data_IF_665977706805
#
_entry.id   IF_665977706805
#
_cell.length_a   1.000
_cell.length_b   1.000
_cell.length_c   1.000
_cell.angle_alpha   90.00
_cell.angle_beta   90.00
_cell.angle_gamma   90.00
#
_symmetry.space_group_name_H-M   'P 1'
#
loop_
_entity.id
_entity.type
_entity.pdbx_description
1 polymer ?
#
# COMPACT_ATOMS: atom_id res chain seq x y z
N UNK A 1 12.36 -5.46 -5.42
CA UNK A 1 11.42 -4.12 -6.38
C UNK A 1 10.62 -3.41 -5.28
N UNK A 2 10.30 -2.69 -6.12
CA UNK A 2 9.14 -1.91 -4.92
C UNK A 2 7.86 -2.60 -4.32
N UNK A 3 7.64 -3.84 -5.19
CA UNK A 3 6.26 -4.84 -4.70
C UNK A 3 6.91 -5.42 -3.51
N UNK A 4 8.43 -5.62 -3.54
CA UNK A 4 9.13 -6.65 -2.35
C UNK A 4 8.86 -5.50 -1.27
N UNK A 5 9.38 -4.90 -1.12
CA UNK A 5 9.42 -3.72 0.16
C UNK A 5 7.75 -3.97 0.84
N UNK A 6 6.84 -3.36 -0.40
CA UNK A 6 5.77 -3.10 -0.15
C UNK A 6 5.16 -4.22 0.74
N UNK A 7 5.70 -5.50 0.15
CA UNK A 7 5.20 -6.78 0.96
C UNK A 7 6.21 -7.29 2.49
N UNK A 8 7.32 -6.95 2.50
CA UNK A 8 7.83 -6.56 3.50
C UNK A 8 7.04 -5.69 4.56
N UNK A 9 6.32 -4.66 4.54
CA UNK A 9 6.11 -3.76 5.13
C UNK A 9 4.75 -4.31 5.88
N UNK A 10 4.02 -4.86 4.66
CA UNK A 10 2.40 -5.72 4.76
C UNK A 10 2.68 -6.70 5.65
N UNK A 11 3.67 -7.63 5.28
CA UNK A 11 3.85 -8.96 6.70
C UNK A 11 4.69 -8.38 8.04
N UNK A 12 5.27 -7.20 8.32
CA UNK A 12 5.67 -6.72 9.43
C UNK A 12 4.72 -6.70 10.31
N UNK A 13 5.13 -7.47 11.51
CA UNK A 13 4.86 -7.92 13.13
C UNK A 13 5.38 -6.85 13.87
N UNK A 14 5.26 -6.25 14.94
CA UNK A 14 3.65 -4.95 14.61
C UNK A 14 3.21 -4.79 13.35
N UNK A 15 2.59 -4.87 12.81
CA UNK A 15 1.88 -4.02 11.95
C UNK A 15 2.12 -2.71 11.52
N UNK A 16 2.72 -1.56 11.15
CA UNK A 16 2.88 0.07 10.99
C UNK A 16 2.12 0.72 9.65
N UNK A 17 1.03 1.52 9.85
CA UNK A 17 0.36 2.44 8.40
C UNK A 17 1.26 2.74 8.02
N UNK A 18 1.26 2.95 6.61
CA UNK A 18 1.44 3.74 5.72
C UNK A 18 1.53 3.94 4.48
N UNK A 19 1.95 5.22 3.60
CA UNK A 19 1.33 5.63 2.67
C UNK A 19 1.80 5.51 1.39
N UNK A 20 1.39 4.85 0.26
CA UNK A 20 1.64 4.93 -1.02
C UNK A 20 1.89 6.04 -1.92
N UNK A 21 2.77 6.64 -2.29
CA UNK A 21 3.04 7.79 -2.95
C UNK A 21 3.18 7.37 -4.31
N UNK A 22 2.51 7.40 -5.54
CA UNK A 22 2.56 6.98 -6.95
C UNK A 22 3.06 7.89 -7.81
N UNK A 23 3.40 7.63 -8.93
CA UNK A 23 3.95 8.40 -9.84
C UNK A 23 3.20 9.56 -10.73
N UNK A 24 1.79 8.72 -10.36
CA UNK A 24 0.97 10.01 -10.97
C UNK A 24 0.57 10.85 -9.55
N UNK A 25 0.83 11.12 -8.88
CA UNK A 25 0.90 11.97 -7.50
C UNK A 25 -0.65 11.48 -6.66
N UNK A 26 -0.81 10.63 -6.54
CA UNK A 26 -1.75 9.80 -5.76
C UNK A 26 -1.19 9.33 -4.57
N UNK A 27 -1.76 9.51 -3.25
CA UNK A 27 -1.60 8.70 -2.46
C UNK A 27 -2.26 7.90 -1.59
N UNK A 28 -1.89 6.45 -1.56
CA UNK A 28 -2.97 6.02 -0.88
C UNK A 28 -2.19 4.83 0.17
N UNK A 29 -3.45 5.53 1.22
CA UNK A 29 -3.29 5.37 2.87
C UNK A 29 -3.56 3.55 3.07
N UNK A 30 -2.41 3.21 3.65
CA UNK A 30 -2.97 1.49 4.11
C UNK A 30 -2.74 1.25 5.57
N UNK A 31 -4.10 1.22 6.45
CA UNK A 31 -4.30 0.98 7.74
C UNK A 31 -4.09 -0.12 8.16
N UNK A 32 -4.32 -0.99 7.32
CA UNK A 32 -4.20 -2.56 7.88
C UNK A 32 -4.17 -3.85 6.77
N UNK A 33 -3.07 -4.66 7.05
CA UNK A 33 -2.78 -5.38 6.34
C UNK A 33 -3.93 -6.06 5.39
N UNK A 34 -4.70 -6.08 5.82
CA UNK A 34 -5.72 -6.86 4.82
C UNK A 34 -6.40 -5.42 3.51
N UNK A 35 -6.05 -4.71 3.75
CA UNK A 35 -6.43 -3.55 2.83
C UNK A 35 -5.54 -3.27 1.48
N UNK A 36 -4.59 -4.52 1.33
CA UNK A 36 -3.45 -4.66 0.21
C UNK A 36 -3.45 -6.36 -0.37
N UNK A 37 -2.97 -5.80 -1.57
CA UNK A 37 -3.07 -7.72 -1.95
C UNK A 37 -2.54 -7.81 -3.17
N UNK A 38 -1.42 -8.44 -3.30
CA UNK A 38 0.09 -8.57 -4.18
C UNK A 38 -0.63 -9.67 -4.65
N UNK A 39 -0.33 -9.43 -6.35
CA UNK A 39 -0.61 -10.68 -7.05
C UNK A 39 0.60 -11.69 -7.10
N UNK A 40 0.09 -12.93 -7.36
CA UNK A 40 1.37 -14.19 -7.21
C UNK A 40 2.46 -13.45 -8.35
N UNK A 41 3.99 -13.33 -7.79
CA UNK A 41 5.02 -13.28 -9.40
C UNK A 41 4.90 -11.50 -8.73
N UNK A 42 4.41 -10.72 -7.77
CA UNK A 42 4.62 -9.50 -7.57
C UNK A 42 4.98 -8.58 -8.34
N UNK A 43 4.31 -9.01 -9.47
CA UNK A 43 4.14 -7.17 -10.57
C UNK A 43 2.56 -6.46 -10.42
N UNK A 44 1.72 -6.81 -9.37
CA UNK A 44 0.74 -5.90 -9.20
C UNK A 44 -0.07 -5.87 -7.84
N UNK A 45 -0.07 -4.75 -7.56
CA UNK A 45 -0.68 -4.40 -5.91
C UNK A 45 -2.01 -4.00 -6.04
N UNK A 46 -3.29 -4.24 -5.62
CA UNK A 46 -4.20 -3.81 -5.55
C UNK A 46 -4.37 -2.89 -4.30
N UNK A 47 -4.57 -1.99 -3.82
CA UNK A 47 -4.93 -1.54 -2.82
C UNK A 47 -6.64 -1.14 -2.43
N UNK A 48 -6.63 -1.62 -1.61
CA UNK A 48 -8.41 -0.82 -1.17
C UNK A 48 -8.73 0.60 -0.29
N UNK A 49 -7.41 1.26 -0.74
CA UNK A 49 -7.71 2.55 -0.19
C UNK A 49 -8.91 3.20 0.16
N UNK A 50 -9.24 4.08 1.20
CA UNK A 50 -9.92 5.27 0.87
C UNK A 50 -8.92 6.43 0.53
N UNK A 51 -9.70 6.83 -0.62
CA UNK A 51 -8.96 7.94 -1.78
C UNK A 51 -8.98 9.29 -0.51
N UNK A 52 -8.48 9.50 0.54
CA UNK A 52 -8.64 11.00 1.38
C UNK A 52 -7.45 11.84 0.15
N UNK A 53 -8.39 12.57 -0.41
CA UNK A 53 -9.02 13.31 -1.29
C UNK A 53 -8.30 14.24 -0.53
N UNK A 54 -6.71 15.17 -0.69
CA UNK A 54 -6.26 16.03 0.58
C UNK A 54 -7.24 17.32 0.39
N UNK A 55 -8.14 17.35 1.93
CA UNK A 55 -9.35 18.61 1.83
C UNK A 55 -8.39 19.12 2.26
N UNK A 56 -7.61 20.06 2.74
CA UNK A 56 -7.12 20.95 3.59
C UNK A 56 -6.38 22.28 2.35
#
# INVERSE_FOLDING_TARGET
MIADEIRELQHASPFEPYTIHTSDGKALYVHHPDYLFITPGNHTVYVFADERRGRS
#
